data_IF_723030817775
#
_entry.id   IF_723030817775
#
_cell.length_a   1.000
_cell.length_b   1.000
_cell.length_c   1.000
_cell.angle_alpha   90.00
_cell.angle_beta   90.00
_cell.angle_gamma   90.00
#
_symmetry.space_group_name_H-M   'P 1'
#
loop_
_entity.id
_entity.type
_entity.pdbx_description
1 polymer ?
#
# COMPACT_ATOMS: atom_id res chain seq x y z
N UNK A 1 -20.29 51.75 73.96
CA UNK A 1 -21.23 50.48 74.16
C UNK A 1 -19.58 49.88 73.67
N UNK A 2 -19.01 48.50 73.90
CA UNK A 2 -18.22 48.06 72.90
C UNK A 2 -18.77 46.41 73.35
N UNK A 3 -18.45 45.93 72.29
CA UNK A 3 -18.78 44.48 71.97
C UNK A 3 -17.83 44.43 70.82
N UNK A 4 -16.45 43.55 70.90
CA UNK A 4 -15.73 43.35 69.73
C UNK A 4 -15.86 42.10 69.09
N UNK A 5 -15.25 41.94 68.20
CA UNK A 5 -14.77 40.45 67.25
C UNK A 5 -14.70 41.16 66.21
N UNK A 6 -13.38 40.91 64.94
CA UNK A 6 -13.06 39.35 64.97
C UNK A 6 -14.27 38.35 64.15
N UNK A 7 -15.20 38.89 63.49
CA UNK A 7 -15.66 37.97 62.73
C UNK A 7 -16.27 38.17 61.21
N UNK A 8 -15.78 39.15 60.86
CA UNK A 8 -16.07 40.01 59.06
C UNK A 8 -14.91 39.68 58.00
N UNK A 9 -13.57 38.92 58.53
CA UNK A 9 -12.46 38.70 57.75
C UNK A 9 -12.20 37.24 57.41
N UNK A 10 -13.09 36.39 57.74
CA UNK A 10 -13.00 34.71 57.59
C UNK A 10 -14.19 34.35 56.50
N UNK A 11 -14.89 35.46 56.20
CA UNK A 11 -15.66 34.54 54.98
C UNK A 11 -15.57 34.77 53.54
N UNK A 12 -14.64 36.11 53.45
CA UNK A 12 -14.36 35.82 51.78
C UNK A 12 -12.72 35.03 51.85
N UNK A 13 -11.89 33.97 52.48
CA UNK A 13 -11.25 33.69 52.55
C UNK A 13 -11.32 31.78 52.10
N UNK A 14 -12.82 31.94 52.66
CA UNK A 14 -13.34 30.32 52.31
C UNK A 14 -14.13 30.21 50.43
N UNK A 15 -14.16 31.09 49.78
CA UNK A 15 -14.42 30.96 48.62
C UNK A 15 -13.48 30.66 47.59
N UNK A 16 -11.67 30.70 48.04
CA UNK A 16 -11.01 30.26 46.64
C UNK A 16 -10.43 28.89 46.87
N UNK A 17 -11.03 28.03 48.02
CA UNK A 17 -10.38 26.65 48.21
C UNK A 17 -11.49 25.74 47.48
N UNK A 18 -12.44 25.74 46.59
CA UNK A 18 -12.72 25.08 45.38
C UNK A 18 -12.78 25.29 44.31
N UNK A 19 -11.77 24.96 43.60
CA UNK A 19 -11.85 25.34 42.25
C UNK A 19 -10.55 25.33 41.35
N UNK A 20 -10.06 24.58 41.71
CA UNK A 20 -8.99 23.78 41.46
C UNK A 20 -9.42 23.10 39.94
N UNK A 21 -9.79 23.66 39.13
CA UNK A 21 -10.26 23.10 37.80
C UNK A 21 -9.02 22.18 37.79
N UNK A 22 -9.17 20.76 38.27
CA UNK A 22 -8.25 19.76 37.76
C UNK A 22 -8.46 19.77 36.13
N UNK A 23 -7.33 20.27 35.61
CA UNK A 23 -7.27 19.80 34.36
C UNK A 23 -7.84 18.83 33.45
N UNK A 24 -8.62 18.81 32.99
CA UNK A 24 -9.58 17.14 32.73
C UNK A 24 -8.10 16.40 32.10
N UNK A 25 -8.12 15.27 33.63
CA UNK A 25 -7.07 14.54 33.27
C UNK A 25 -6.58 14.19 31.97
N UNK A 26 -5.37 14.36 31.76
CA UNK A 26 -5.06 13.84 30.44
C UNK A 26 -4.91 12.36 30.32
N UNK A 27 -6.24 11.71 30.10
CA UNK A 27 -5.60 10.54 29.62
C UNK A 27 -4.49 10.10 29.04
N UNK A 28 -3.69 9.87 29.59
CA UNK A 28 -2.43 9.25 28.85
C UNK A 28 -2.98 8.03 28.67
N UNK A 29 -3.22 7.95 27.50
CA UNK A 29 -3.65 6.33 26.90
C UNK A 29 -2.56 5.61 26.71
N UNK A 30 -3.33 4.88 27.97
CA UNK A 30 -2.16 3.49 28.47
C UNK A 30 -1.33 3.08 27.60
N UNK A 31 -0.11 3.35 27.14
CA UNK A 31 1.03 2.81 26.15
C UNK A 31 0.37 2.54 24.98
N UNK A 32 0.25 2.99 24.09
CA UNK A 32 0.04 2.07 22.86
C UNK A 32 1.27 1.01 22.45
N UNK A 33 0.84 0.07 22.96
CA UNK A 33 1.00 -1.43 22.88
C UNK A 33 0.73 -2.00 21.36
N UNK A 34 1.39 -1.41 20.52
CA UNK A 34 1.69 -2.10 19.73
C UNK A 34 1.58 -1.22 18.28
N UNK A 35 3.13 -1.12 17.54
CA UNK A 35 3.69 -0.77 16.60
C UNK A 35 3.24 -1.64 15.53
N UNK A 36 2.13 -1.50 14.86
CA UNK A 36 1.80 -2.56 14.23
C UNK A 36 2.48 -2.65 12.71
N UNK A 37 3.65 -2.67 12.50
CA UNK A 37 4.11 -4.04 12.04
C UNK A 37 5.98 -4.20 12.02
N UNK A 38 5.81 -5.10 12.36
CA UNK A 38 7.54 -5.66 12.72
C UNK A 38 7.07 -6.24 10.89
N UNK A 39 8.84 -5.87 10.36
CA UNK A 39 8.24 -6.14 9.18
C UNK A 39 8.12 -7.72 8.79
N UNK A 40 7.40 -7.76 7.73
CA UNK A 40 6.57 -9.30 7.64
C UNK A 40 8.11 -10.44 7.54
N UNK A 41 7.99 -11.41 8.11
CA UNK A 41 8.77 -12.47 7.94
C UNK A 41 9.11 -12.57 6.28
N UNK A 42 10.25 -13.17 5.75
CA UNK A 42 10.62 -13.88 4.56
C UNK A 42 10.02 -13.93 3.94
N UNK A 43 9.97 -13.71 2.88
CA UNK A 43 8.94 -14.06 1.69
C UNK A 43 9.17 -14.95 0.86
N UNK A 44 8.65 -15.88 0.31
CA UNK A 44 9.09 -17.34 -0.57
C UNK A 44 9.17 -16.69 -2.03
N UNK A 45 9.64 -16.57 -3.23
CA UNK A 45 9.56 -16.05 -4.25
C UNK A 45 9.62 -17.82 -5.15
N UNK A 46 8.81 -18.31 -5.80
CA UNK A 46 8.58 -19.55 -6.50
C UNK A 46 8.65 -19.59 -7.91
N UNK A 47 9.52 -19.90 -8.29
CA UNK A 47 9.57 -19.89 -10.47
C UNK A 47 8.10 -20.84 -10.71
N UNK A 48 8.23 -22.13 -9.76
CA UNK A 48 7.53 -23.37 -10.53
C UNK A 48 6.53 -22.94 -11.93
N UNK A 49 5.49 -21.68 -11.61
CA UNK A 49 4.52 -21.39 -12.14
C UNK A 49 5.57 -20.45 -13.96
N UNK A 50 6.08 -20.15 -13.13
CA UNK A 50 6.11 -19.09 -14.33
C UNK A 50 7.27 -20.16 -15.32
N UNK A 51 8.32 -21.23 -14.74
CA UNK A 51 9.05 -22.27 -16.01
C UNK A 51 7.99 -22.68 -16.48
N UNK A 52 6.94 -23.27 -16.15
CA UNK A 52 5.76 -23.63 -16.80
C UNK A 52 5.47 -22.77 -18.22
N UNK A 53 5.19 -21.59 -17.58
CA UNK A 53 4.49 -20.55 -18.30
C UNK A 53 5.50 -20.69 -19.82
N UNK A 54 7.05 -20.17 -19.40
CA UNK A 54 7.91 -20.01 -20.27
C UNK A 54 8.03 -20.98 -21.16
N UNK A 55 7.98 -22.50 -20.63
CA UNK A 55 7.85 -23.52 -21.82
C UNK A 55 6.58 -23.33 -22.64
N UNK A 56 5.72 -23.08 -21.98
CA UNK A 56 3.99 -23.03 -22.85
C UNK A 56 4.03 -22.06 -23.84
N UNK A 57 5.17 -20.62 -23.43
CA UNK A 57 4.73 -19.67 -24.46
C UNK A 57 6.20 -19.96 -25.52
N UNK A 58 6.90 -21.18 -25.18
CA UNK A 58 8.18 -21.03 -25.90
C UNK A 58 8.86 -20.41 -26.08
N UNK A 59 9.39 -19.59 -24.32
CA UNK A 59 10.18 -18.83 -24.22
C UNK A 59 11.65 -19.29 -23.50
N UNK A 60 12.66 -18.30 -23.56
CA UNK A 60 13.92 -18.75 -23.29
C UNK A 60 13.89 -19.23 -22.03
N UNK A 61 14.04 -20.33 -21.00
CA UNK A 61 14.56 -20.62 -19.73
C UNK A 61 14.81 -19.44 -18.64
N UNK A 62 16.43 -19.02 -19.39
CA UNK A 62 17.04 -17.79 -18.64
C UNK A 62 15.52 -16.63 -18.39
N UNK A 63 15.26 -16.34 -19.15
CA UNK A 63 14.39 -15.50 -18.96
C UNK A 63 13.83 -15.38 -17.10
N UNK A 64 13.11 -17.11 -16.55
CA UNK A 64 12.94 -17.16 -15.40
C UNK A 64 14.02 -16.33 -14.52
N UNK A 65 15.25 -16.52 -14.38
CA UNK A 65 16.01 -15.51 -13.32
C UNK A 65 15.64 -13.91 -14.03
N UNK A 66 15.74 -13.55 -15.22
CA UNK A 66 15.41 -12.27 -15.24
C UNK A 66 14.35 -11.82 -14.08
N UNK A 67 13.40 -12.59 -14.78
CA UNK A 67 12.18 -12.03 -13.89
C UNK A 67 12.13 -12.66 -12.43
N UNK A 68 12.52 -13.54 -12.05
CA UNK A 68 13.03 -13.52 -10.47
C UNK A 68 13.75 -12.33 -9.90
N UNK A 69 14.64 -11.85 -10.39
CA UNK A 69 15.07 -11.08 -9.86
C UNK A 69 14.88 -9.65 -10.00
N UNK A 70 13.94 -9.20 -10.96
CA UNK A 70 13.10 -8.20 -11.11
C UNK A 70 12.01 -8.13 -10.05
N UNK A 71 11.39 -9.24 -10.10
CA UNK A 71 10.18 -9.09 -9.29
C UNK A 71 10.69 -9.15 -7.42
N UNK A 72 11.96 -9.77 -7.38
CA UNK A 72 12.85 -9.66 -5.97
C UNK A 72 13.43 -7.98 -5.60
N UNK A 73 13.89 -7.27 -7.01
CA UNK A 73 14.67 -5.94 -6.91
C UNK A 73 13.50 -5.12 -6.29
N UNK A 74 12.50 -5.22 -7.27
CA UNK A 74 10.78 -4.60 -6.94
C UNK A 74 10.11 -4.36 -5.51
N UNK A 75 9.91 -5.43 -4.68
CA UNK A 75 9.38 -6.33 -3.47
C UNK A 75 10.53 -5.54 -2.27
N UNK A 76 12.09 -5.71 -2.72
CA UNK A 76 12.86 -5.41 -1.69
C UNK A 76 12.82 -4.32 -1.37
N UNK A 77 12.61 -2.91 -2.45
CA UNK A 77 11.90 -1.47 -2.50
C UNK A 77 11.10 -1.15 -1.67
N UNK A 78 10.21 -2.23 -1.78
CA UNK A 78 9.09 -1.91 -0.91
C UNK A 78 9.68 -2.05 0.93
N UNK A 79 10.73 -2.43 0.88
CA UNK A 79 11.22 -2.88 2.32
C UNK A 79 9.88 -3.53 3.59
N UNK A 80 9.23 -4.01 3.05
CA UNK A 80 7.95 -4.74 3.54
C UNK A 80 8.27 -6.13 4.42
N UNK A 81 9.02 -6.88 3.14
CA UNK A 81 9.17 -8.17 4.00
C UNK A 81 10.85 -7.76 4.42
N UNK A 82 11.40 -8.52 5.52
CA UNK A 82 12.83 -8.78 6.10
C UNK A 82 13.05 -8.88 4.72
N UNK A 83 13.15 -10.26 3.65
CA UNK A 83 13.95 -10.54 2.88
C UNK A 83 12.89 -11.57 1.87
N UNK A 84 13.43 -11.26 0.74
CA UNK A 84 13.18 -12.11 -0.28
C UNK A 84 14.18 -13.27 -0.08
N UNK A 85 13.48 -14.30 -0.20
CA UNK A 85 13.80 -15.52 -0.51
C UNK A 85 13.24 -16.26 -1.65
N UNK A 86 14.29 -17.14 -2.53
CA UNK A 86 13.99 -17.91 -4.11
C UNK A 86 14.26 -19.29 -3.31
N UNK A 87 13.47 -20.18 -4.04
CA UNK A 87 13.01 -21.91 -3.63
C UNK A 87 12.58 -21.89 -2.66
N UNK A 88 12.88 -23.32 -2.21
CA UNK A 88 12.25 -23.46 -1.34
C UNK A 88 11.82 -22.86 0.14
N UNK A 89 10.58 -23.38 0.75
CA UNK A 89 10.03 -22.53 1.54
C UNK A 89 10.51 -23.65 3.39
N UNK A 90 11.29 -22.97 3.80
CA UNK A 90 11.77 -23.23 5.13
C UNK A 90 11.57 -22.69 6.13
N UNK A 91 10.09 -21.70 6.27
CA UNK A 91 9.36 -21.40 7.28
C UNK A 91 7.61 -21.51 7.76
N UNK A 92 7.38 -21.05 8.55
CA UNK A 92 5.71 -21.16 8.57
C UNK A 92 5.17 -19.64 9.27
N UNK A 93 4.14 -19.81 8.72
CA UNK A 93 3.21 -18.66 8.89
C UNK A 93 4.41 -17.06 7.68
N UNK A 94 4.47 -17.59 6.42
CA UNK A 94 4.85 -16.87 5.30
C UNK A 94 4.06 -16.75 4.46
N UNK A 95 4.34 -15.35 3.60
CA UNK A 95 3.88 -15.16 2.14
C UNK A 95 4.98 -16.06 1.34
N UNK A 96 4.17 -16.57 0.08
CA UNK A 96 4.41 -16.56 -0.94
C UNK A 96 3.81 -16.32 -2.47
N UNK A 97 4.41 -16.06 -3.18
CA UNK A 97 4.68 -15.16 -4.08
C UNK A 97 5.09 -15.94 -5.24
N UNK A 98 3.59 -16.57 -6.42
CA UNK A 98 4.11 -17.33 -7.92
C UNK A 98 4.05 -16.79 -9.04
N UNK A 99 5.10 -15.87 -9.97
CA UNK A 99 4.72 -14.94 -10.90
C UNK A 99 4.62 -16.52 -11.86
N UNK A 100 3.49 -15.45 -13.17
CA UNK A 100 2.87 -16.70 -14.00
C UNK A 100 2.59 -15.39 -15.34
N UNK A 101 2.28 -15.97 -16.32
CA UNK A 101 2.25 -15.24 -17.53
C UNK A 101 0.53 -15.47 -18.09
N UNK A 102 -0.49 -15.14 -17.94
CA UNK A 102 -1.71 -14.88 -18.04
C UNK A 102 -1.86 -14.93 -19.49
N UNK A 103 -1.76 -14.66 -19.85
CA UNK A 103 -1.26 -14.71 -21.62
C UNK A 103 -0.69 -13.52 -22.11
N UNK A 104 0.25 -14.20 -23.52
CA UNK A 104 0.85 -13.41 -24.83
C UNK A 104 0.45 -13.33 -25.95
N UNK A 105 0.21 -12.33 -26.31
CA UNK A 105 0.11 -12.28 -27.95
C UNK A 105 1.02 -11.32 -28.89
N UNK A 106 1.21 -11.43 -30.34
CA UNK A 106 1.90 -10.88 -31.27
C UNK A 106 0.70 -10.79 -32.09
N UNK A 107 0.33 -9.60 -32.66
CA UNK A 107 -0.08 -9.04 -33.77
C UNK A 107 0.29 -8.47 -34.63
N UNK A 108 0.09 -8.35 -36.20
CA UNK A 108 0.42 -7.42 -37.63
C UNK A 108 -0.61 -6.91 -37.93
N UNK A 109 -0.98 -5.87 -37.81
CA UNK A 109 -1.72 -4.74 -38.86
C UNK A 109 -1.62 -4.10 -39.70
N UNK A 110 -1.78 -4.02 -41.12
CA UNK A 110 -1.37 -3.18 -42.10
C UNK A 110 -2.07 -1.66 -41.89
N UNK A 111 -0.92 -0.43 -42.24
CA UNK A 111 -1.33 0.56 -41.45
C UNK A 111 -2.19 1.10 -43.04
N UNK A 112 -3.57 1.24 -42.99
CA UNK A 112 -4.31 1.95 -44.07
C UNK A 112 -3.76 3.61 -44.91
N UNK A 113 -3.31 3.73 -43.46
CA UNK A 113 -2.46 5.52 -44.18
C UNK A 113 -1.35 5.26 -44.72
N UNK A 114 -0.59 4.21 -44.72
CA UNK A 114 0.86 3.84 -44.83
C UNK A 114 1.04 2.25 -45.21
N UNK A 115 0.69 2.13 -46.63
CA UNK A 115 1.03 1.03 -46.92
C UNK A 115 2.31 0.29 -47.00
N UNK A 116 3.55 1.43 -46.50
CA UNK A 116 5.14 1.06 -46.70
C UNK A 116 5.30 0.22 -45.13
N UNK A 117 4.70 0.19 -44.40
CA UNK A 117 4.39 -0.17 -42.94
C UNK A 117 3.42 -0.90 -42.58
N UNK A 118 3.75 -1.51 -41.55
CA UNK A 118 2.54 -2.52 -40.15
C UNK A 118 3.11 -1.88 -39.16
N UNK A 119 1.53 -1.99 -38.23
CA UNK A 119 1.91 -1.74 -37.38
C UNK A 119 1.79 -3.73 -36.40
N UNK A 120 2.95 -3.23 -35.35
CA UNK A 120 3.47 -4.64 -34.82
C UNK A 120 3.19 -4.15 -33.08
N UNK A 121 1.71 -4.65 -32.86
CA UNK A 121 1.44 -4.89 -31.49
C UNK A 121 1.91 -5.95 -30.68
N UNK A 122 2.46 -5.92 -29.52
CA UNK A 122 2.46 -7.52 -28.38
C UNK A 122 1.59 -6.81 -27.16
N UNK A 123 1.39 -7.91 -26.71
CA UNK A 123 0.26 -8.18 -25.10
C UNK A 123 1.30 -8.81 -24.72
N UNK A 124 1.28 -8.62 -23.26
CA UNK A 124 1.28 -9.63 -22.04
C UNK A 124 0.88 -8.99 -20.69
N UNK A 125 -0.24 -10.20 -20.56
CA UNK A 125 -0.37 -10.43 -18.94
C UNK A 125 0.05 -11.20 -17.97
N UNK A 126 0.63 -10.47 -16.98
CA UNK A 126 1.48 -10.92 -16.37
C UNK A 126 0.84 -11.24 -14.86
N UNK A 127 1.17 -12.21 -13.96
CA UNK A 127 0.18 -12.12 -12.67
C UNK A 127 1.73 -12.25 -11.78
N UNK A 128 1.07 -12.11 -10.62
CA UNK A 128 1.81 -12.50 -8.88
C UNK A 128 0.49 -13.04 -8.14
N UNK A 129 0.59 -14.41 -8.47
CA UNK A 129 -0.02 -15.05 -7.15
C UNK A 129 0.40 -14.98 -6.14
N UNK A 130 -0.40 -14.16 -4.77
CA UNK A 130 -0.18 -14.71 -3.46
C UNK A 130 -0.64 -15.34 -2.51
N UNK A 131 0.16 -16.52 -2.12
CA UNK A 131 -0.82 -17.40 -1.24
C UNK A 131 0.08 -17.18 0.27
N UNK A 132 -0.71 -17.37 1.42
CA UNK A 132 -0.28 -17.25 3.19
C UNK A 132 -0.39 -18.82 3.16
N UNK A 133 1.04 -19.41 3.77
CA UNK A 133 1.54 -20.64 4.53
C UNK A 133 1.24 -20.41 5.60
N UNK A 134 0.16 -21.29 6.30
CA UNK A 134 -0.03 -21.29 7.64
C UNK A 134 1.03 -22.05 8.28
N UNK A 135 1.03 -22.26 9.42
CA UNK A 135 1.95 -23.21 10.68
C UNK A 135 1.82 -24.72 10.03
N UNK A 136 0.54 -24.76 9.73
CA UNK A 136 0.17 -26.43 9.34
C UNK A 136 0.72 -26.55 8.02
N UNK A 137 1.01 -25.74 7.00
CA UNK A 137 1.61 -26.19 5.72
C UNK A 137 0.82 -25.61 4.75
N UNK A 138 -0.77 -25.35 5.26
CA UNK A 138 -1.54 -25.00 4.30
C UNK A 138 -2.01 -23.89 3.51
N UNK A 139 -2.30 -24.17 2.51
CA UNK A 139 -1.87 -22.46 1.60
C UNK A 139 -3.32 -21.68 1.69
N UNK A 140 -3.96 -20.80 1.73
CA UNK A 140 -4.54 -19.67 1.72
C UNK A 140 -4.00 -19.07 0.65
N UNK A 141 -5.21 -18.75 -0.73
CA UNK A 141 -4.98 -17.88 -1.29
C UNK A 141 -5.28 -16.72 -1.06
N UNK A 142 -4.44 -15.54 -1.16
CA UNK A 142 -4.72 -14.21 -1.16
C UNK A 142 -5.53 -13.29 -2.07
N UNK A 143 -4.48 -12.50 -2.80
CA UNK A 143 -4.94 -12.25 -3.88
C UNK A 143 -3.89 -12.05 -5.25
N UNK A 144 -4.39 -12.80 -6.15
CA UNK A 144 -2.79 -12.09 -7.49
C UNK A 144 -2.91 -10.51 -7.63
N UNK A 145 -1.90 -10.24 -7.96
CA UNK A 145 -1.90 -8.96 -8.26
C UNK A 145 -0.90 -8.89 -9.88
N UNK A 146 -1.90 -8.15 -10.99
CA UNK A 146 -1.85 -8.52 -12.18
C UNK A 146 -1.27 -7.00 -13.36
N UNK A 147 -0.52 -7.14 -13.93
CA UNK A 147 -0.64 -5.68 -14.78
C UNK A 147 -0.44 -6.64 -16.26
N UNK A 148 -1.31 -5.42 -17.49
CA UNK A 148 -1.55 -5.63 -18.97
C UNK A 148 -1.06 -4.44 -19.48
N UNK A 149 0.24 -5.20 -20.45
CA UNK A 149 1.08 -4.04 -20.91
C UNK A 149 0.77 -4.40 -22.76
N UNK A 150 1.10 -3.39 -23.63
CA UNK A 150 0.79 -3.37 -24.63
C UNK A 150 1.69 -2.38 -25.17
N UNK A 151 2.81 -3.54 -26.36
CA UNK A 151 4.01 -2.82 -27.27
C UNK A 151 3.47 -2.46 -28.21
N UNK A 152 3.23 -1.37 -28.91
CA UNK A 152 3.13 -1.02 -30.49
C UNK A 152 4.15 -0.42 -31.03
N UNK A 153 4.42 -0.85 -32.31
CA UNK A 153 5.89 -0.50 -32.87
C UNK A 153 5.15 -0.49 -34.45
N UNK A 154 5.89 0.68 -35.14
CA UNK A 154 5.64 0.83 -36.36
C UNK A 154 6.89 0.49 -37.47
N UNK A 155 6.59 -0.59 -38.15
CA UNK A 155 7.76 -1.35 -38.80
C UNK A 155 7.59 -1.19 -40.43
N UNK A 156 8.84 -1.09 -40.98
CA UNK A 156 8.54 -1.25 -42.49
C UNK A 156 8.24 -2.81 -42.91
N UNK A 157 7.25 -2.33 -43.98
CA UNK A 157 6.86 -3.93 -45.03
C UNK A 157 8.13 -4.80 -45.27
N UNK A 158 8.75 -4.18 -45.49
CA UNK A 158 10.30 -4.65 -46.78
C UNK A 158 10.86 -5.56 -45.61
N UNK A 159 10.95 -5.18 -44.27
CA UNK A 159 11.42 -6.29 -43.21
C UNK A 159 10.53 -7.09 -42.34
N UNK A 160 10.28 -8.43 -42.55
CA UNK A 160 9.32 -9.42 -41.70
C UNK A 160 10.38 -9.21 -40.23
N UNK A 161 9.62 -8.77 -39.52
CA UNK A 161 10.18 -9.37 -37.66
C UNK A 161 10.36 -10.25 -37.65
N UNK A 162 12.16 -10.62 -37.50
CA UNK A 162 12.40 -11.74 -37.06
C UNK A 162 12.50 -12.47 -35.53
N UNK A 163 12.28 -13.54 -35.81
CA UNK A 163 11.99 -14.18 -34.47
C UNK A 163 13.05 -13.56 -32.77
N UNK A 164 14.13 -13.54 -32.92
CA UNK A 164 14.93 -12.36 -32.24
C UNK A 164 13.96 -10.63 -31.96
N UNK A 165 13.76 -10.37 -32.91
CA UNK A 165 12.75 -9.08 -32.59
C UNK A 165 11.54 -9.45 -32.17
N UNK A 166 11.15 -10.34 -32.36
CA UNK A 166 9.78 -11.22 -31.46
C UNK A 166 10.04 -11.23 -30.19
N UNK A 167 10.97 -11.99 -30.35
CA UNK A 167 11.62 -12.53 -28.27
C UNK A 167 12.27 -11.06 -27.88
N UNK A 168 12.22 -10.25 -28.55
CA UNK A 168 12.72 -8.76 -27.61
C UNK A 168 11.68 -8.21 -27.11
N UNK A 169 10.54 -7.80 -27.85
CA UNK A 169 9.48 -7.38 -27.55
C UNK A 169 8.66 -8.08 -26.54
N UNK A 170 8.85 -9.22 -26.56
CA UNK A 170 8.30 -10.44 -25.61
C UNK A 170 8.48 -10.00 -24.17
N UNK A 171 10.14 -10.24 -23.90
CA UNK A 171 10.71 -9.59 -23.10
C UNK A 171 10.55 -8.08 -22.23
N UNK A 172 10.73 -7.25 -23.36
CA UNK A 172 10.23 -5.47 -22.96
C UNK A 172 8.84 -5.81 -22.24
N UNK A 173 7.95 -6.53 -22.93
CA UNK A 173 6.34 -6.12 -22.61
C UNK A 173 6.40 -6.95 -20.86
N UNK A 174 6.90 -7.87 -20.67
CA UNK A 174 6.84 -8.89 -19.68
C UNK A 174 7.76 -8.55 -18.44
N UNK A 175 8.94 -7.59 -18.80
CA UNK A 175 9.63 -7.19 -17.74
C UNK A 175 8.91 -6.11 -17.23
N UNK A 176 8.46 -5.07 -17.89
CA UNK A 176 7.79 -4.00 -17.51
C UNK A 176 6.71 -4.01 -16.98
N UNK A 177 5.67 -4.88 -17.58
CA UNK A 177 4.48 -5.95 -16.53
C UNK A 177 4.94 -6.01 -15.24
N UNK A 178 6.33 -6.92 -15.19
CA UNK A 178 6.58 -7.65 -13.34
C UNK A 178 6.57 -7.03 -12.85
N UNK A 179 7.55 -5.57 -13.49
CA UNK A 179 8.02 -3.84 -12.31
C UNK A 179 6.37 -3.34 -11.76
N UNK A 180 5.22 -3.34 -12.56
CA UNK A 180 4.30 -2.89 -12.52
C UNK A 180 3.44 -3.71 -11.57
N UNK A 181 3.47 -5.09 -11.87
CA UNK A 181 2.84 -6.19 -10.97
C UNK A 181 3.28 -6.17 -9.30
N UNK A 182 4.42 -5.91 -9.38
CA UNK A 182 5.64 -6.11 -8.16
C UNK A 182 5.29 -4.57 -7.03
N UNK A 183 5.30 -3.74 -7.81
CA UNK A 183 4.99 -2.47 -7.30
C UNK A 183 3.34 -2.55 -7.04
N UNK A 184 2.52 -2.80 -7.34
CA UNK A 184 1.09 -3.11 -6.79
C UNK A 184 0.49 -4.04 -5.68
N UNK A 185 2.03 -4.72 -6.05
CA UNK A 185 2.11 -5.75 -4.84
C UNK A 185 2.59 -5.21 -3.53
N UNK A 186 3.73 -4.41 -3.97
CA UNK A 186 4.26 -3.54 -2.69
C UNK A 186 3.47 -2.51 -2.22
N UNK A 187 2.59 -1.92 -3.12
CA UNK A 187 1.55 -1.17 -2.60
C UNK A 187 0.28 -1.66 -1.62
N UNK A 188 0.09 -3.15 -1.82
CA UNK A 188 -1.04 -3.67 -1.11
C UNK A 188 -0.56 -4.39 0.01
N UNK A 189 0.84 -4.50 0.27
CA UNK A 189 1.40 -4.58 1.53
C UNK A 189 2.25 -3.57 1.99
N UNK A 190 1.89 -2.24 1.57
CA UNK A 190 2.62 -1.55 2.35
C UNK A 190 1.97 -0.52 3.74
N UNK A 191 2.73 -1.02 4.66
CA UNK A 191 2.35 -0.31 5.78
C UNK A 191 1.81 0.92 6.20
N UNK A 192 0.27 0.34 6.60
CA UNK A 192 -0.66 1.65 6.83
C UNK A 192 -0.71 1.73 8.44
N UNK A 193 0.13 2.94 8.87
CA UNK A 193 -0.41 3.28 10.34
C UNK A 193 -1.52 3.46 10.44
N UNK A 194 -1.99 3.36 11.13
CA UNK A 194 -3.47 3.70 11.79
C UNK A 194 -3.04 4.46 13.00
N UNK A 195 -3.23 6.13 12.87
CA UNK A 195 -2.43 7.04 12.99
C UNK A 195 -3.71 7.82 14.19
N UNK A 196 -4.93 7.61 13.95
CA UNK A 196 -5.85 8.16 14.67
C UNK A 196 -7.06 7.55 14.57
N UNK A 197 -7.91 8.14 14.96
CA UNK A 197 -9.91 8.18 14.77
C UNK A 197 -9.94 9.39 14.47
N UNK A 198 -11.29 9.44 13.45
CA UNK A 198 -12.33 10.38 13.35
C UNK A 198 -12.79 10.83 14.30
N UNK A 199 -12.15 12.12 14.89
CA UNK A 199 -12.93 12.96 16.34
C UNK A 199 -14.13 13.51 15.83
N UNK A 200 -13.77 14.13 15.06
CA UNK A 200 -15.87 15.22 14.69
C UNK A 200 -15.59 15.13 13.03
N UNK A 201 -16.38 15.31 12.96
CA UNK A 201 -17.11 15.63 11.48
C UNK A 201 -17.79 16.72 11.62
N UNK A 202 -17.54 17.87 10.62
CA UNK A 202 -17.98 18.73 10.16
C UNK A 202 -18.60 19.08 8.57
N UNK A 203 -19.75 18.85 8.10
CA UNK A 203 -20.37 18.50 6.48
C UNK A 203 -19.05 17.46 5.99
N UNK A 204 -18.37 18.68 5.02
CA UNK A 204 -17.20 17.14 4.44
C UNK A 204 -15.69 17.53 5.30
N UNK A 205 -15.43 18.34 6.39
CA UNK A 205 -14.23 18.37 6.68
C UNK A 205 -14.53 17.29 8.08
N UNK A 206 -13.01 16.47 8.02
CA UNK A 206 -12.45 15.60 9.08
C UNK A 206 -11.70 16.37 10.21
N UNK A 207 -11.75 16.25 11.47
CA UNK A 207 -10.71 15.96 12.36
C UNK A 207 -10.60 15.04 13.33
N UNK A 208 -9.00 14.77 13.02
CA UNK A 208 -8.71 13.54 13.49
C UNK A 208 -7.62 13.53 14.38
N UNK A 209 -7.69 12.89 15.41
CA UNK A 209 -7.22 12.82 16.63
C UNK A 209 -5.64 11.89 16.53
N UNK A 210 -4.66 12.86 17.05
CA UNK A 210 -3.57 11.18 16.25
C UNK A 210 -2.61 11.58 17.55
N UNK A 211 -1.73 10.78 17.44
CA UNK A 211 -0.47 10.57 18.65
C UNK A 211 0.79 11.30 18.10
N UNK A 212 0.89 12.09 18.38
CA UNK A 212 1.77 13.21 17.61
C UNK A 212 3.49 12.87 17.61
N UNK A 213 3.88 11.57 18.67
CA UNK A 213 5.00 11.04 18.82
C UNK A 213 6.00 10.39 17.75
N UNK A 214 4.92 10.09 16.58
CA UNK A 214 5.66 9.16 15.43
C UNK A 214 5.54 10.18 14.23
N UNK A 215 5.24 11.39 14.08
CA UNK A 215 4.65 12.01 12.92
C UNK A 215 5.42 13.32 12.38
N UNK A 216 6.34 13.18 13.13
CA UNK A 216 7.33 14.34 12.93
C UNK A 216 7.69 14.68 11.25
N UNK A 217 7.54 13.51 10.39
CA UNK A 217 7.64 13.50 9.37
C UNK A 217 6.77 13.44 8.37
N UNK A 218 5.48 13.69 8.63
CA UNK A 218 4.59 13.26 7.95
C UNK A 218 4.13 13.98 6.29
N UNK A 219 4.12 13.47 5.16
CA UNK A 219 3.64 14.53 4.07
C UNK A 219 2.32 14.86 3.83
N UNK A 220 2.02 16.02 3.62
CA UNK A 220 0.73 17.12 4.45
C UNK A 220 -0.25 16.70 2.41
N UNK A 221 0.26 15.58 2.35
CA UNK A 221 -0.80 15.20 0.96
C UNK A 221 -2.10 14.36 1.01
N UNK A 222 -2.35 13.14 2.06
CA UNK A 222 -3.37 12.46 2.01
C UNK A 222 -3.66 11.37 2.79
N UNK A 223 -4.53 11.05 3.50
CA UNK A 223 -4.48 10.05 4.56
C UNK A 223 -6.01 9.08 4.11
N UNK A 224 -6.24 7.79 4.58
CA UNK A 224 -7.26 7.17 4.18
C UNK A 224 -8.13 6.61 5.49
N UNK A 225 -9.20 6.85 5.42
CA UNK A 225 -10.25 6.16 6.38
C UNK A 225 -10.67 4.96 5.70
N UNK A 226 -10.53 4.33 7.29
CA UNK A 226 -11.06 2.19 6.86
C UNK A 226 -12.31 2.39 7.70
N UNK A 227 -12.48 0.89 7.56
CA UNK A 227 -13.05 0.21 8.50
C UNK A 227 -12.53 -0.32 9.23
N UNK A 228 -13.05 -1.55 10.10
CA UNK A 228 -12.59 -2.45 10.93
C UNK A 228 -11.75 -3.87 10.43
N UNK A 229 -12.55 -3.91 9.19
CA UNK A 229 -11.75 -5.26 8.10
C UNK A 229 -10.48 -4.56 7.71
N UNK A 230 -10.13 -3.00 7.83
CA UNK A 230 -8.98 -2.24 7.02
C UNK A 230 -9.56 -1.89 5.69
N UNK A 231 -10.80 -2.20 4.90
CA UNK A 231 -11.14 -1.61 3.70
C UNK A 231 -11.30 -0.04 3.71
N UNK A 232 -10.74 0.74 2.97
CA UNK A 232 -10.90 2.29 2.74
C UNK A 232 -12.66 2.43 2.36
N UNK A 233 -12.95 3.62 3.33
CA UNK A 233 -13.97 4.17 3.04
C UNK A 233 -13.94 5.84 2.44
N UNK A 234 -13.11 6.06 2.78
CA UNK A 234 -12.95 7.43 2.07
C UNK A 234 -11.10 8.25 2.50
N UNK A 235 -11.06 9.26 1.55
CA UNK A 235 -9.83 9.70 1.76
C UNK A 235 -9.61 11.48 1.91
N UNK A 236 -8.75 11.63 3.53
CA UNK A 236 -8.80 12.99 3.85
C UNK A 236 -7.57 13.09 2.84
N UNK A 237 -7.60 15.04 2.11
CA UNK A 237 -6.94 15.60 1.40
C UNK A 237 -6.84 16.93 2.03
N UNK A 238 -5.59 17.73 1.52
CA UNK A 238 -5.63 19.23 1.85
C UNK A 238 -5.33 19.61 3.76
N UNK A 239 -4.23 18.29 3.83
CA UNK A 239 -3.95 18.58 5.14
C UNK A 239 -3.94 18.90 6.07
N UNK A 240 -4.67 20.03 7.44
CA UNK A 240 -3.60 20.77 8.20
C UNK A 240 -3.56 19.61 9.03
N UNK A 241 -1.88 20.12 9.85
CA UNK A 241 -1.53 19.53 10.73
C UNK A 241 -0.76 19.97 12.16
N UNK A 242 -1.59 19.97 12.69
CA UNK A 242 -1.41 20.85 14.43
C UNK A 242 -0.71 19.25 15.33
N UNK A 243 -0.53 20.25 16.09
CA UNK A 243 -0.11 19.17 17.82
C UNK A 243 -0.86 18.23 18.08
N UNK A 244 -0.91 16.80 18.19
CA UNK A 244 -2.10 15.90 18.31
C UNK A 244 -2.99 15.61 17.46
N UNK A 245 -3.07 16.56 16.32
CA UNK A 245 -4.30 16.55 15.54
C UNK A 245 -4.11 17.08 13.72
N UNK A 246 -4.93 16.49 13.39
CA UNK A 246 -4.66 16.61 11.65
C UNK A 246 -6.37 17.06 11.10
N UNK A 247 -6.53 17.97 10.44
CA UNK A 247 -7.45 18.30 10.03
C UNK A 247 -7.57 18.10 8.08
N UNK A 248 -8.79 17.80 7.48
CA UNK A 248 -8.64 18.01 5.96
C UNK A 248 -10.14 17.84 5.65
N UNK A 249 -9.98 17.52 4.24
CA UNK A 249 -11.58 17.30 3.22
C UNK A 249 -11.57 16.17 3.28
N UNK A 250 -12.82 15.27 3.58
CA UNK A 250 -12.96 14.01 3.12
C UNK A 250 -14.11 13.85 1.69
N UNK A 251 -13.51 13.20 0.97
CA UNK A 251 -13.86 12.28 -0.17
C UNK A 251 -14.27 11.45 0.00
N UNK A 252 -15.46 10.41 0.24
CA UNK A 252 -16.06 9.54 0.19
C UNK A 252 -16.17 8.82 -0.98
N UNK A 253 -15.60 7.46 -0.69
CA UNK A 253 -16.11 6.33 -2.21
C UNK A 253 -17.46 5.91 -2.17
N UNK A 254 -17.96 6.01 -3.33
CA UNK A 254 -19.42 5.87 -3.65
C UNK A 254 -19.41 4.65 -2.76
N UNK A 255 -20.39 4.80 -2.32
CA UNK A 255 -21.75 3.98 -1.49
C UNK A 255 -20.89 3.62 0.28
N UNK A 256 -19.48 4.44 0.72
CA UNK A 256 -19.62 4.69 1.57
C UNK A 256 -20.00 5.63 2.98
N UNK A 257 -19.83 5.20 4.56
CA UNK A 257 -20.11 6.43 4.99
C UNK A 257 -19.24 6.77 5.73
N UNK A 258 -18.69 7.63 6.30
CA UNK A 258 -17.36 7.63 7.40
C UNK A 258 -18.02 8.09 8.72
N UNK A 259 -17.49 7.91 9.54
CA UNK A 259 -18.48 8.34 11.01
C UNK A 259 -17.08 8.18 12.39
N UNK A 260 -17.93 9.46 13.09
CA UNK A 260 -16.72 9.43 14.55
C UNK A 260 -16.69 8.34 14.69
N UNK A 261 -15.10 7.96 15.51
CA UNK A 261 -14.29 6.99 15.92
C UNK A 261 -13.78 6.07 14.94
N UNK A 262 -14.35 6.09 13.41
CA UNK A 262 -13.58 5.17 12.11
C UNK A 262 -12.32 5.52 12.27
N UNK A 263 -11.00 4.80 12.06
CA UNK A 263 -9.83 4.22 12.07
C UNK A 263 -9.29 5.38 11.07
N UNK A 264 -8.36 6.08 11.15
CA UNK A 264 -7.52 6.77 9.98
C UNK A 264 -6.25 6.38 10.01
N UNK A 265 -5.69 6.17 8.31
CA UNK A 265 -4.70 5.41 8.67
C UNK A 265 -4.04 6.11 7.46
N UNK A 266 -2.29 6.35 7.82
CA UNK A 266 -1.46 7.16 7.04
C UNK A 266 -0.34 5.84 6.29
N UNK A 267 -0.10 6.18 4.86
CA UNK A 267 0.44 4.97 3.96
C UNK A 267 2.08 5.31 4.26
N UNK A 268 2.88 4.33 4.93
CA UNK A 268 4.31 4.61 5.00
C UNK A 268 5.01 4.84 3.70
N UNK A 269 5.06 4.36 2.60
CA UNK A 269 5.93 5.33 1.58
C UNK A 269 5.72 6.69 1.49
N UNK A 270 4.39 7.67 2.46
CA UNK A 270 4.00 8.66 2.24
C UNK A 270 5.03 9.25 3.12
N UNK A 271 5.40 8.85 4.57
CA UNK A 271 6.36 9.42 5.50
C UNK A 271 7.83 9.57 5.10
N UNK A 272 8.58 10.81 4.70
CA UNK A 272 9.43 10.94 4.65
C UNK A 272 10.74 11.08 5.84
N UNK A 273 11.85 10.54 5.78
CA UNK A 273 13.09 10.79 6.73
C UNK A 273 12.95 12.20 7.33
#
# INVERSE_FOLDING_TARGET
MKIPFKLLFVSLAALLAFGCATAPDVVYVTEAQQVTSQALEPVYLLPGTLEKDLKTWKLPPEMSGVIMNTVTEQIEKTKRFTKVIEGQIAGNNTYVIQPGIDSLSYTETPIPTDPTRKKVAVKARVRLDVKYMNDRGEFRQFRPFSDLRTLDERVSNKFPVTAEKKLEYYTEVIEVGYKAAANLLGVAFNPSYVMGKVSKLNGKVAHVQINTSKIRHMPKKEVEVIDDDGKVLAVIDGLTVNDGSITGKVYEKSGASVKEGSKVRAKVNDLTE
#
